data_IF_650095471264
#
_entry.id   IF_650095471264
#
_cell.length_a   1.000
_cell.length_b   1.000
_cell.length_c   1.000
_cell.angle_alpha   90.00
_cell.angle_beta   90.00
_cell.angle_gamma   90.00
#
_symmetry.space_group_name_H-M   'P 1'
#
loop_
_entity.id
_entity.type
_entity.pdbx_description
1 polymer ?
#
# COMPACT_ATOMS: atom_id res chain seq x y z
N UNK A 1 12.52 24.59 -17.03
CA UNK A 1 12.68 23.53 -17.70
C UNK A 1 13.80 22.69 -16.27
N UNK A 2 13.32 22.39 -15.42
CA UNK A 2 14.79 21.68 -14.35
C UNK A 2 14.89 19.90 -14.34
N UNK A 3 15.13 19.57 -15.54
CA UNK A 3 15.62 17.68 -15.20
C UNK A 3 16.19 17.40 -14.47
N UNK A 4 15.81 16.66 -13.52
CA UNK A 4 16.84 16.54 -12.36
C UNK A 4 17.04 14.67 -12.86
N UNK A 5 18.26 14.60 -13.43
CA UNK A 5 19.41 13.13 -13.46
C UNK A 5 19.02 12.38 -12.49
N UNK A 6 18.23 11.50 -11.98
CA UNK A 6 17.89 10.00 -11.45
C UNK A 6 19.40 8.92 -11.43
N UNK A 7 20.30 9.98 -10.86
CA UNK A 7 21.70 8.60 -10.68
C UNK A 7 21.22 7.09 -10.90
N UNK A 8 21.54 5.85 -11.76
CA UNK A 8 21.09 4.82 -11.60
C UNK A 8 22.02 4.37 -10.07
N UNK A 9 21.60 3.89 -9.02
CA UNK A 9 22.07 3.00 -8.33
C UNK A 9 21.61 1.65 -8.64
N UNK A 10 23.06 0.48 -8.25
CA UNK A 10 22.75 -0.91 -8.53
C UNK A 10 21.23 -1.41 -7.99
N UNK A 11 20.16 -1.88 -8.52
CA UNK A 11 18.78 -2.34 -7.72
C UNK A 11 18.01 -2.07 -8.70
N UNK A 12 16.41 -2.63 -9.22
CA UNK A 12 15.52 -2.32 -9.81
C UNK A 12 15.23 -0.28 -8.86
N UNK A 13 14.86 -0.10 -10.06
CA UNK A 13 14.47 1.58 -9.56
C UNK A 13 12.89 1.14 -8.08
N UNK A 14 13.53 1.47 -6.93
CA UNK A 14 12.72 1.38 -5.89
C UNK A 14 11.51 2.10 -6.27
N UNK A 15 10.17 1.25 -6.40
CA UNK A 15 8.99 2.06 -6.47
C UNK A 15 8.70 3.27 -5.86
N UNK A 16 9.18 4.47 -6.56
CA UNK A 16 9.58 5.83 -5.86
C UNK A 16 7.98 6.31 -4.97
N UNK A 17 6.98 5.73 -4.67
CA UNK A 17 6.37 6.68 -4.06
C UNK A 17 6.47 6.94 -2.53
N UNK A 18 6.23 8.16 -2.39
CA UNK A 18 6.49 9.01 -1.20
C UNK A 18 5.67 9.25 -0.36
N UNK A 19 4.17 9.56 -0.80
CA UNK A 19 2.83 10.25 -0.65
C UNK A 19 1.84 9.24 -0.97
N UNK A 20 0.66 9.61 -0.32
CA UNK A 20 -0.77 9.52 -0.81
C UNK A 20 -1.68 10.78 -1.76
N UNK A 21 -2.33 10.52 -2.18
CA UNK A 21 -2.79 9.00 -2.76
C UNK A 21 -2.01 8.31 -3.92
N UNK A 22 -1.92 7.39 -3.65
CA UNK A 22 -1.46 6.55 -5.14
C UNK A 22 -2.18 5.34 -5.38
N UNK A 23 -2.00 5.24 -6.80
CA UNK A 23 -2.49 3.60 -7.57
C UNK A 23 -1.32 2.19 -7.16
N UNK A 24 -2.30 1.46 -7.13
CA UNK A 24 -1.14 -0.02 -6.57
C UNK A 24 -1.97 -1.10 -7.55
N UNK A 25 -1.62 -2.14 -8.18
CA UNK A 25 -2.39 -3.08 -8.42
C UNK A 25 -2.46 -4.17 -7.29
N UNK A 26 -3.52 -4.86 -7.28
CA UNK A 26 -3.79 -5.99 -6.41
C UNK A 26 -3.13 -7.33 -7.36
N UNK A 27 -2.64 -7.93 -6.01
CA UNK A 27 -1.61 -9.33 -7.18
C UNK A 27 -2.51 -10.50 -6.94
N UNK A 28 -2.06 -11.39 -7.32
CA UNK A 28 -3.07 -12.80 -7.59
C UNK A 28 -3.29 -13.76 -6.43
N UNK A 29 -2.87 -12.93 -5.11
CA UNK A 29 -3.38 -13.81 -3.79
C UNK A 29 -4.11 -12.70 -2.78
N UNK A 30 -4.40 -11.66 -3.47
CA UNK A 30 -5.27 -10.55 -3.12
C UNK A 30 -4.24 -9.44 -2.49
N UNK A 31 -3.20 -9.95 -2.54
CA UNK A 31 -2.38 -8.94 -1.26
C UNK A 31 -1.95 -6.98 -2.58
N UNK A 32 -1.76 -6.25 -1.52
CA UNK A 32 -1.12 -4.90 -2.01
C UNK A 32 0.07 -4.64 -1.44
N UNK A 33 1.00 -3.80 -2.14
CA UNK A 33 2.39 -4.18 -1.62
C UNK A 33 2.34 -1.94 -1.61
N UNK A 34 2.64 -2.22 -0.44
CA UNK A 34 2.95 -0.89 0.20
C UNK A 34 4.74 -1.06 -0.33
N UNK A 35 5.19 0.13 -0.80
CA UNK A 35 6.06 0.45 -0.96
C UNK A 35 7.49 1.04 0.28
N UNK A 36 8.51 1.16 0.47
CA UNK A 36 9.54 0.61 1.37
C UNK A 36 9.50 2.67 1.63
N UNK A 37 9.81 2.77 0.50
CA UNK A 37 9.92 4.44 0.16
C UNK A 37 8.80 5.28 1.28
N UNK A 38 7.33 4.85 0.65
CA UNK A 38 6.56 5.33 2.04
C UNK A 38 5.82 4.80 3.06
N UNK A 39 6.60 3.86 3.13
CA UNK A 39 6.46 2.79 4.71
C UNK A 39 7.76 3.84 5.74
N UNK A 40 8.59 4.07 5.26
CA UNK A 40 9.66 4.95 6.11
C UNK A 40 8.97 6.29 5.79
N UNK A 41 8.76 7.36 4.77
CA UNK A 41 8.16 8.47 4.71
C UNK A 41 6.86 8.86 5.93
N UNK A 42 5.97 7.55 5.84
CA UNK A 42 4.66 7.78 6.81
C UNK A 42 5.27 7.13 8.30
N UNK A 43 6.55 6.86 8.85
CA UNK A 43 7.22 6.33 10.23
C UNK A 43 6.47 5.06 10.37
N UNK A 44 5.93 4.15 9.38
CA UNK A 44 5.31 3.01 10.06
C UNK A 44 5.36 2.03 9.87
N UNK A 45 7.05 1.88 9.96
CA UNK A 45 8.02 0.26 9.74
C UNK A 45 7.81 -0.20 11.13
N UNK A 46 7.48 0.25 12.04
CA UNK A 46 7.18 -0.75 13.00
C UNK A 46 5.62 -1.09 13.48
N UNK A 47 5.25 -1.10 12.15
CA UNK A 47 3.22 -1.25 12.83
C UNK A 47 2.97 -2.65 12.25
N UNK A 48 2.49 -3.51 13.04
CA UNK A 48 1.84 -4.69 12.45
C UNK A 48 0.31 -4.21 12.03
N UNK A 49 -0.31 -3.43 12.71
CA UNK A 49 -1.34 -3.64 11.88
C UNK A 49 -2.01 -1.72 11.76
N UNK A 50 -2.54 -1.79 10.48
CA UNK A 50 -3.00 -0.23 9.88
C UNK A 50 -4.90 -0.47 9.77
N UNK A 51 -5.06 0.49 9.83
CA UNK A 51 -6.29 1.19 9.45
C UNK A 51 -5.74 2.01 7.64
N UNK A 52 -6.53 1.18 6.71
CA UNK A 52 -6.14 1.63 5.43
C UNK A 52 -7.80 2.29 4.19
N UNK A 53 -7.52 2.93 4.23
CA UNK A 53 -8.86 3.75 3.30
C UNK A 53 -8.00 3.35 1.68
N UNK A 54 -8.82 3.09 0.98
CA UNK A 54 -8.97 2.79 -0.28
C UNK A 54 -9.76 2.80 -1.19
N UNK A 55 -9.50 3.71 -2.22
CA UNK A 55 -10.81 3.77 -3.36
C UNK A 55 -10.48 2.77 -4.83
N UNK A 56 -11.98 2.28 -4.92
CA UNK A 56 -11.89 1.32 -6.16
C UNK A 56 -13.15 2.15 -6.69
N UNK A 57 -13.18 2.48 -7.56
CA UNK A 57 -14.21 3.15 -8.79
C UNK A 57 -15.15 4.28 -8.34
N UNK A 58 -14.19 5.10 -7.40
CA UNK A 58 -14.91 6.34 -6.71
C UNK A 58 -15.46 5.94 -5.67
N UNK A 59 -15.50 4.55 -4.98
CA UNK A 59 -15.82 4.43 -3.55
C UNK A 59 -14.81 4.39 -2.84
N UNK A 60 -14.44 5.59 -1.63
CA UNK A 60 -13.55 5.01 -0.11
C UNK A 60 -14.59 3.95 0.39
N UNK A 61 -13.60 2.56 0.65
CA UNK A 61 -13.71 1.83 1.33
C UNK A 61 -12.24 1.96 2.55
N UNK A 62 -13.15 2.01 3.57
CA UNK A 62 -11.96 2.36 5.08
C UNK A 62 -11.85 0.29 5.64
N UNK A 63 -10.24 -0.32 5.84
CA UNK A 63 -10.54 -1.47 6.26
C UNK A 63 -9.61 -1.05 7.36
N UNK A 64 -10.66 -1.31 8.32
CA UNK A 64 -9.89 -1.24 10.48
C UNK A 64 -9.29 -2.86 10.12
N UNK A 65 -7.75 -2.68 10.92
CA UNK A 65 -6.88 -3.64 12.01
C UNK A 65 -6.55 -4.62 10.63
N UNK A 66 -5.68 -4.22 9.53
CA UNK A 66 -5.26 -4.84 8.68
C UNK A 66 -3.86 -5.32 8.82
N UNK A 67 -3.06 -6.50 8.66
CA UNK A 67 -2.05 -7.09 9.45
C UNK A 67 -1.20 -6.74 8.15
N UNK A 68 0.09 -5.83 8.67
CA UNK A 68 1.16 -5.72 7.66
C UNK A 68 1.95 -6.62 7.93
N UNK A 69 2.27 -7.58 6.41
CA UNK A 69 2.90 -8.80 6.42
C UNK A 69 4.55 -7.79 6.09
N UNK A 70 5.51 -8.63 6.72
CA UNK A 70 6.95 -7.68 6.13
C UNK A 70 8.05 -8.70 5.19
N UNK A 71 8.73 -7.84 4.64
CA UNK A 71 9.14 -8.42 3.31
C UNK A 71 10.80 -8.50 3.60
N UNK A 72 11.48 -9.55 3.98
CA UNK A 72 12.77 -10.26 4.40
C UNK A 72 14.02 -9.27 4.24
N UNK A 73 13.85 -8.23 3.21
CA UNK A 73 14.69 -7.56 2.86
C UNK A 73 14.98 -6.58 2.82
N UNK A 74 13.50 -5.72 2.97
CA UNK A 74 12.87 -4.64 2.30
C UNK A 74 12.10 -4.11 3.85
N UNK A 75 11.89 -2.30 3.83
CA UNK A 75 10.90 -1.89 4.64
C UNK A 75 9.60 -2.04 4.18
N UNK A 76 9.58 -2.82 3.21
CA UNK A 76 7.84 -2.31 2.09
C UNK A 76 7.15 -3.51 3.10
N UNK A 77 5.51 -3.06 3.24
CA UNK A 77 4.72 -3.96 3.57
C UNK A 77 3.76 -4.46 2.68
N UNK A 78 3.31 -5.59 3.16
CA UNK A 78 1.68 -6.24 2.06
C UNK A 78 0.73 -6.36 3.15
N UNK A 79 -0.47 -5.95 2.44
CA UNK A 79 -1.90 -6.38 3.15
C UNK A 79 -2.35 -6.81 2.21
N UNK A 80 -3.22 -7.99 2.95
CA UNK A 80 -4.73 -8.67 2.06
C UNK A 80 -5.79 -8.03 2.11
N UNK A 81 -6.38 -7.93 1.01
CA UNK A 81 -7.71 -6.91 0.69
C UNK A 81 -8.82 -7.92 1.28
N UNK A 82 -9.47 -7.93 2.44
CA UNK A 82 -9.89 -8.52 3.10
C UNK A 82 -11.58 -9.28 2.12
N UNK A 83 -11.89 -10.91 2.28
CA UNK A 83 -12.87 -11.37 1.72
C UNK A 83 -14.08 -10.50 1.14
N UNK A 84 -14.70 -10.25 2.74
CA UNK A 84 -15.82 -9.13 2.78
C UNK A 84 -15.48 -8.26 1.97
N UNK A 85 -14.81 -7.35 1.57
CA UNK A 85 -14.44 -6.13 1.11
C UNK A 85 -14.42 -6.34 -0.25
N UNK A 86 -13.90 -7.88 -1.19
CA UNK A 86 -13.60 -8.17 -2.03
C UNK A 86 -14.65 -8.48 -2.95
N UNK A 87 -15.58 -9.04 -1.90
CA UNK A 87 -17.08 -9.56 -3.00
C UNK A 87 -18.02 -8.89 -2.76
N UNK A 88 -17.95 -7.62 -1.49
CA UNK A 88 -18.86 -6.87 -1.91
C UNK A 88 -18.64 -5.95 -2.55
N UNK A 89 -17.10 -5.38 -3.21
CA UNK A 89 -17.47 -3.98 -4.06
C UNK A 89 -16.39 -5.04 -5.92
N UNK A 90 -16.50 -6.04 -5.62
CA UNK A 90 -15.80 -6.99 -6.80
C UNK A 90 -14.79 -6.82 -7.36
N UNK A 91 -13.77 -6.41 -6.32
CA UNK A 91 -12.59 -5.91 -6.43
C UNK A 91 -11.71 -7.42 -6.82
N UNK A 92 -10.88 -7.63 -8.19
CA UNK A 92 -10.69 -8.81 -8.49
C UNK A 92 -8.89 -8.83 -8.16
N UNK A 93 -7.99 -9.71 -8.01
CA UNK A 93 -7.10 -9.71 -8.63
C UNK A 93 -6.10 -8.99 -10.31
N UNK A 94 -5.28 -8.61 -10.04
CA UNK A 94 -5.09 -7.33 -11.39
C UNK A 94 -5.99 -6.34 -11.35
N UNK A 95 -6.58 -6.00 -10.80
CA UNK A 95 -7.50 -4.64 -10.62
C UNK A 95 -6.70 -3.51 -10.47
N UNK A 96 -6.48 -2.26 -10.24
CA UNK A 96 -5.94 -1.50 -10.32
C UNK A 96 -6.94 -0.50 -8.71
N UNK A 97 -5.81 0.01 -7.67
CA UNK A 97 -6.52 0.86 -6.28
C UNK A 97 -5.98 1.69 -6.18
N UNK A 98 -6.66 2.74 -5.53
CA UNK A 98 -6.05 3.92 -5.34
C UNK A 98 -6.06 3.91 -3.15
N UNK A 99 -5.00 3.83 -3.03
CA UNK A 99 -4.23 3.98 -1.39
C UNK A 99 -5.02 5.40 -1.12
N UNK A 100 -5.68 5.89 -0.29
CA UNK A 100 -5.99 6.86 -0.03
C UNK A 100 -5.50 7.42 1.53
N UNK A 101 -5.59 7.07 2.20
CA UNK A 101 -5.08 6.66 3.78
C UNK A 101 -4.17 5.31 4.31
N UNK A 102 -3.16 5.65 5.17
CA UNK A 102 -2.92 4.43 5.82
C UNK A 102 -2.58 5.38 7.35
N UNK A 103 -3.91 4.75 8.28
CA UNK A 103 -2.99 4.93 9.81
C UNK A 103 -2.63 4.05 10.48
N UNK A 104 -2.16 4.25 11.99
CA UNK A 104 -2.02 3.21 13.17
C UNK A 104 -3.20 2.81 13.03
N UNK A 105 -3.29 1.12 13.33
CA UNK A 105 -4.80 1.10 14.26
C UNK A 105 -4.41 1.01 15.23
N UNK A 106 -4.72 1.86 16.95
CA UNK A 106 -5.20 2.11 17.92
C UNK A 106 -5.87 1.08 18.61
N UNK A 107 -5.72 0.41 19.39
CA UNK A 107 -6.54 -0.16 20.54
C UNK A 107 -6.91 0.68 21.24
N UNK A 108 -8.39 1.25 21.19
CA UNK A 108 -9.07 1.85 22.14
C UNK A 108 -9.40 1.55 23.66
#
# INVERSE_FOLDING_TARGET
MHGQELRQGRGAPGYGVTKLPYKVRVYLNNQVLIPASLVRALGISGLKYAVITVSYNGIPITVKGVKLLRTRHTDSRQFTVPRKVRETYGIRPGDEIEIIEIKPFRFS
#
